data_IF_735808039876
#
_entry.id   IF_735808039876
#
_cell.length_a   1.000
_cell.length_b   1.000
_cell.length_c   1.000
_cell.angle_alpha   90.00
_cell.angle_beta   90.00
_cell.angle_gamma   90.00
#
_symmetry.space_group_name_H-M   'P 1'
#
loop_
_entity.id
_entity.type
_entity.pdbx_description
1 polymer ?
#
# COMPACT_ATOMS: atom_id res chain seq x y z
N UNK A 1 0.62 13.30 5.95
CA UNK A 1 1.76 12.57 5.63
C UNK A 1 2.57 12.15 6.81
N UNK A 2 3.33 10.89 6.84
CA UNK A 2 4.03 10.77 7.72
C UNK A 2 5.29 11.37 7.39
N UNK A 3 6.52 11.09 8.86
CA UNK A 3 7.66 12.15 8.71
C UNK A 3 8.40 11.02 8.13
N UNK A 4 9.05 11.68 6.73
CA UNK A 4 10.13 10.83 5.95
C UNK A 4 10.79 10.18 6.87
N UNK A 5 11.81 10.57 7.21
CA UNK A 5 12.97 9.86 8.60
C UNK A 5 12.29 8.85 9.06
N UNK A 6 10.95 9.00 10.13
CA UNK A 6 10.05 7.88 10.39
C UNK A 6 10.22 6.82 9.24
N UNK A 7 9.88 6.95 8.88
CA UNK A 7 8.83 6.20 7.19
C UNK A 7 9.82 5.48 6.63
N UNK A 8 11.51 6.15 6.25
CA UNK A 8 12.60 5.65 6.26
C UNK A 8 12.72 4.43 7.22
N UNK A 9 13.01 4.68 8.60
CA UNK A 9 13.86 3.72 9.57
C UNK A 9 12.98 2.75 9.15
N UNK A 10 11.54 2.98 9.35
CA UNK A 10 10.65 1.57 9.57
C UNK A 10 10.46 0.93 8.38
N UNK A 11 10.90 1.11 7.53
CA UNK A 11 10.77 0.57 6.66
C UNK A 11 12.58 -0.62 6.49
N UNK A 12 13.50 -0.03 7.06
CA UNK A 12 14.09 -0.93 7.17
C UNK A 12 14.34 -1.77 8.47
N UNK A 13 13.65 -1.39 9.55
CA UNK A 13 13.39 -2.03 10.73
C UNK A 13 12.63 -3.40 10.22
N UNK A 14 11.54 -3.05 9.42
CA UNK A 14 10.48 -4.10 9.07
C UNK A 14 11.56 -5.31 8.25
N UNK A 15 12.34 -4.45 7.27
CA UNK A 15 13.35 -5.74 6.95
C UNK A 15 14.23 -6.35 7.30
N UNK A 16 14.62 -5.66 8.76
CA UNK A 16 15.75 -6.58 9.54
C UNK A 16 14.64 -7.63 10.24
N UNK A 17 13.56 -7.46 10.74
CA UNK A 17 12.62 -8.16 11.54
C UNK A 17 12.27 -9.65 10.60
N UNK A 18 12.33 -9.70 9.54
CA UNK A 18 11.34 -10.19 8.74
C UNK A 18 12.89 -11.12 8.29
N UNK A 19 14.28 -10.97 8.22
CA UNK A 19 15.71 -11.35 8.12
C UNK A 19 15.62 -12.37 9.41
N UNK A 20 15.07 -11.68 10.54
CA UNK A 20 15.65 -12.39 12.22
C UNK A 20 14.33 -13.35 12.23
N UNK A 21 13.19 -13.22 11.38
CA UNK A 21 12.18 -14.07 11.44
C UNK A 21 12.65 -15.48 10.83
N UNK A 22 13.57 -15.27 9.67
CA UNK A 22 13.92 -16.27 9.08
C UNK A 22 13.58 -16.30 7.74
N UNK A 23 13.28 -15.42 7.41
CA UNK A 23 13.24 -14.82 5.83
C UNK A 23 14.69 -14.86 4.72
N UNK A 24 14.68 -15.70 4.17
CA UNK A 24 16.48 -16.09 3.44
C UNK A 24 16.32 -15.25 2.06
N UNK A 25 16.56 -14.35 1.84
CA UNK A 25 17.03 -13.48 0.76
C UNK A 25 17.10 -14.47 -0.31
N UNK A 26 18.63 -15.36 -0.10
CA UNK A 26 18.68 -16.24 -1.26
C UNK A 26 17.22 -17.22 -2.06
N UNK A 27 16.27 -17.53 -0.69
CA UNK A 27 14.72 -18.20 -1.23
C UNK A 27 14.02 -17.99 -1.79
N UNK A 28 13.83 -16.43 -1.26
CA UNK A 28 12.60 -15.11 -1.41
C UNK A 28 12.76 -14.05 -1.44
N UNK A 29 12.08 -13.56 -2.73
CA UNK A 29 12.38 -11.98 -3.23
C UNK A 29 11.48 -11.17 -1.88
N UNK A 30 12.31 -10.79 -1.06
CA UNK A 30 11.94 -9.31 -0.48
C UNK A 30 12.28 -8.48 -0.92
N UNK A 31 11.66 -7.11 -1.67
CA UNK A 31 11.27 -6.07 -2.18
C UNK A 31 10.31 -5.05 -1.11
N UNK A 32 10.86 -3.83 -1.24
CA UNK A 32 10.26 -2.34 -1.09
C UNK A 32 9.28 -2.26 -2.48
N UNK A 33 8.45 -2.25 -1.90
CA UNK A 33 7.19 -1.84 -2.96
C UNK A 33 7.41 -0.52 -3.88
N UNK A 34 7.78 0.33 -3.37
CA UNK A 34 7.83 1.42 -4.12
C UNK A 34 9.23 1.40 -4.73
N UNK A 35 10.33 0.47 -4.99
CA UNK A 35 11.59 0.11 -5.94
C UNK A 35 10.97 -0.27 -6.77
N UNK A 36 9.84 -0.59 -7.14
CA UNK A 36 9.32 -1.91 -8.32
C UNK A 36 8.14 -0.56 -9.05
N UNK A 37 8.35 -0.18 -10.15
CA UNK A 37 6.97 0.75 -10.93
C UNK A 37 5.91 0.60 -11.10
N UNK A 38 6.39 -1.20 -11.57
CA UNK A 38 5.42 -1.66 -11.97
C UNK A 38 4.00 -1.49 -11.63
N UNK A 39 4.40 -1.90 -9.84
CA UNK A 39 2.78 -1.81 -9.00
C UNK A 39 1.94 -0.14 -9.61
N UNK A 40 3.00 0.71 -9.33
CA UNK A 40 2.00 1.85 -9.48
C UNK A 40 1.23 2.16 -10.70
N UNK A 41 2.41 1.35 -12.00
CA UNK A 41 1.65 1.42 -13.75
C UNK A 41 0.50 0.93 -13.59
N UNK A 42 0.48 -0.54 -13.19
CA UNK A 42 -0.44 -1.47 -12.93
C UNK A 42 -1.76 -1.23 -12.36
N UNK A 43 -1.89 -0.34 -11.11
CA UNK A 43 -2.52 0.19 -10.61
C UNK A 43 -3.57 0.80 -11.00
N UNK A 44 -2.58 2.43 -11.90
CA UNK A 44 -3.23 2.94 -12.86
C UNK A 44 -4.18 1.95 -14.21
N UNK A 45 -3.58 1.31 -14.64
CA UNK A 45 -4.55 0.38 -15.55
C UNK A 45 -6.01 -0.06 -14.84
N UNK A 46 -5.58 -0.66 -13.63
CA UNK A 46 -6.52 -1.33 -12.92
C UNK A 46 -7.97 -0.66 -12.31
N UNK A 47 -7.32 0.62 -11.86
CA UNK A 47 -8.44 1.79 -11.78
C UNK A 47 -9.20 2.62 -12.56
N UNK A 48 -8.49 2.13 -14.00
CA UNK A 48 -9.69 2.46 -15.46
C UNK A 48 -11.02 1.38 -15.46
N UNK A 49 -10.51 0.63 -14.90
CA UNK A 49 -11.03 -1.24 -15.16
C UNK A 49 -12.58 -1.12 -14.17
N UNK A 50 -11.80 -0.70 -12.85
CA UNK A 50 -12.62 -1.17 -11.28
C UNK A 50 -13.78 0.22 -10.87
N UNK A 51 -15.11 -0.27 -10.85
CA UNK A 51 -15.72 0.77 -10.60
C UNK A 51 -15.56 1.71 -9.36
N UNK A 52 -16.10 2.73 -9.22
CA UNK A 52 -16.42 3.73 -8.30
C UNK A 52 -16.79 3.46 -7.24
N UNK A 53 -18.12 2.48 -7.08
CA UNK A 53 -18.93 2.26 -6.23
C UNK A 53 -18.55 0.52 -5.85
N UNK A 54 -17.41 0.02 -6.12
CA UNK A 54 -16.70 -0.71 -5.28
C UNK A 54 -16.16 -0.32 -3.94
N UNK A 55 -14.84 0.49 -4.34
CA UNK A 55 -14.39 1.08 -3.73
C UNK A 55 -15.00 1.57 -2.25
N UNK A 56 -16.28 2.94 -3.16
CA UNK A 56 -17.32 3.25 -1.73
C UNK A 56 -17.80 2.24 -1.21
N UNK A 57 -17.89 0.47 -1.49
CA UNK A 57 -18.43 0.06 -0.55
C UNK A 57 -17.48 -1.09 0.24
N UNK A 58 -16.50 -0.33 0.21
CA UNK A 58 -15.46 -1.16 1.18
C UNK A 58 -15.38 -0.67 2.57
N UNK A 59 -15.55 -1.79 3.58
CA UNK A 59 -16.20 -1.59 4.93
C UNK A 59 -14.58 -0.63 5.44
N UNK A 60 -13.05 -0.77 5.02
CA UNK A 60 -12.05 -0.38 5.32
C UNK A 60 -11.71 1.31 4.85
N UNK A 61 -12.95 1.76 3.79
CA UNK A 61 -13.18 3.35 3.14
C UNK A 61 -13.81 3.61 4.30
N UNK A 62 -14.74 3.28 4.28
CA UNK A 62 -16.12 3.77 5.01
C UNK A 62 -15.34 4.17 6.87
N UNK A 63 -15.10 3.21 7.33
CA UNK A 63 -14.36 3.48 9.14
C UNK A 63 -13.11 4.61 8.77
N UNK A 64 -12.65 4.53 8.26
CA UNK A 64 -11.09 5.08 7.87
C UNK A 64 -11.29 6.49 7.42
N UNK A 65 -12.58 6.68 6.58
CA UNK A 65 -13.03 7.97 6.10
C UNK A 65 -14.47 8.67 7.17
N UNK A 66 -14.69 7.93 7.86
CA UNK A 66 -15.76 8.87 8.68
C UNK A 66 -14.60 9.46 10.09
N UNK A 67 -13.52 8.61 10.26
CA UNK A 67 -12.52 9.54 11.33
C UNK A 67 -11.75 10.08 10.38
N UNK A 68 -11.33 10.54 9.30
CA UNK A 68 -10.83 11.60 8.44
C UNK A 68 -11.35 12.53 8.27
N UNK A 69 -12.40 12.06 7.85
CA UNK A 69 -13.22 13.67 7.41
C UNK A 69 -12.87 13.80 6.34
N UNK A 70 -12.21 15.39 6.52
CA UNK A 70 -12.45 16.06 5.07
C UNK A 70 -10.69 16.13 4.51
N UNK A 71 -9.81 15.16 5.76
CA UNK A 71 -8.34 14.70 5.35
C UNK A 71 -8.47 13.29 4.85
N UNK A 72 -9.48 12.74 4.31
CA UNK A 72 -9.07 11.49 3.66
C UNK A 72 -8.73 11.69 2.51
N UNK A 73 -7.78 11.03 2.07
CA UNK A 73 -6.76 11.17 1.01
C UNK A 73 -7.58 10.06 -0.24
N UNK A 74 -6.80 10.58 -1.53
CA UNK A 74 -7.72 9.75 -2.83
C UNK A 74 -7.10 8.07 -2.65
N UNK A 75 -5.55 8.37 -2.07
CA UNK A 75 -5.30 7.13 -2.11
C UNK A 75 -5.69 6.22 -0.73
N UNK A 76 -6.40 6.51 0.30
CA UNK A 76 -6.95 5.74 1.01
C UNK A 76 -8.44 5.11 0.30
N UNK A 77 -9.03 5.71 -0.72
CA UNK A 77 -10.01 4.97 -1.74
C UNK A 77 -9.61 4.08 -2.90
N UNK A 78 -8.72 4.25 -3.29
CA UNK A 78 -7.76 3.31 -4.36
C UNK A 78 -6.89 2.66 -3.86
N UNK A 79 -6.27 2.94 -2.73
CA UNK A 79 -5.40 1.63 -2.27
C UNK A 79 -5.70 -0.01 -2.73
N UNK A 80 -7.39 -0.15 -2.70
CA UNK A 80 -7.11 -1.60 -3.14
C UNK A 80 -7.16 -1.96 -4.75
N UNK A 81 -6.99 -1.21 -5.46
CA UNK A 81 -6.76 -1.30 -6.79
C UNK A 81 -4.92 -1.59 -7.00
N UNK A 82 -4.39 -0.59 -5.74
CA UNK A 82 -2.58 -0.93 -5.56
C UNK A 82 -2.73 -2.39 -5.22
N UNK A 83 -3.42 -2.66 -4.22
CA UNK A 83 -2.98 -3.84 -3.45
C UNK A 83 -3.61 -4.86 -4.35
N UNK A 84 -4.70 -5.25 -5.66
CA UNK A 84 -4.62 -5.61 -6.56
C UNK A 84 -3.34 -5.42 -7.54
N UNK A 85 -2.91 -4.47 -7.39
CA UNK A 85 -1.85 -4.72 -8.74
C UNK A 85 -0.18 -5.62 -7.95
N UNK A 86 -0.31 -5.60 -6.34
CA UNK A 86 0.70 -5.57 -5.31
C UNK A 86 1.01 -7.50 -5.83
#
# INVERSE_FOLDING_TARGET
PPDPEVLKTKTRELAGLLFAAGIDPARSALTVQSHISAHAELAWILNCLTPMGWMERMTQFKEKSEKQKERVSVGLFTYPALMASD
#
